data_IF_029923605794
#
_entry.id   IF_029923605794
#
_cell.length_a   1.000
_cell.length_b   1.000
_cell.length_c   1.000
_cell.angle_alpha   90.00
_cell.angle_beta   90.00
_cell.angle_gamma   90.00
#
_symmetry.space_group_name_H-M   'P 1'
#
loop_
_entity.id
_entity.type
_entity.pdbx_description
1 polymer ?
#
# COMPACT_ATOMS: atom_id res chain seq x y z
N UNK A 1 9.26 8.65 -2.76
CA UNK A 1 9.37 7.20 -2.15
C UNK A 1 7.83 6.68 -2.02
N UNK A 2 7.36 5.93 -2.59
CA UNK A 2 5.95 5.32 -2.78
C UNK A 2 5.93 4.56 -1.09
N UNK A 3 4.62 4.68 -0.86
CA UNK A 3 3.75 4.13 0.45
C UNK A 3 2.94 3.20 0.53
N UNK A 4 3.17 2.22 0.38
CA UNK A 4 2.88 0.78 0.72
C UNK A 4 1.64 0.55 1.93
N UNK A 5 0.60 -0.27 1.94
CA UNK A 5 -0.24 -1.00 2.89
C UNK A 5 0.31 -2.11 3.23
N UNK A 6 0.25 -1.61 4.50
CA UNK A 6 1.21 -2.96 5.79
C UNK A 6 -0.07 -3.17 6.81
N UNK A 7 -0.59 -3.94 7.84
CA UNK A 7 -1.00 -4.54 8.90
C UNK A 7 -0.41 -5.32 9.53
N UNK A 8 -0.89 -5.36 10.99
CA UNK A 8 -0.91 -6.36 11.91
C UNK A 8 -1.70 -7.26 11.71
N UNK A 9 -0.83 -8.79 11.90
CA UNK A 9 -1.91 -9.68 12.01
C UNK A 9 -2.13 -9.75 13.33
N UNK A 10 -3.04 -10.83 13.57
CA UNK A 10 -3.70 -11.31 14.72
C UNK A 10 -2.45 -11.21 15.72
N UNK A 11 -2.15 -11.07 17.25
CA UNK A 11 -1.01 -11.80 17.73
C UNK A 11 0.15 -11.10 17.86
N UNK A 12 0.35 -10.16 16.56
CA UNK A 12 1.91 -9.63 16.24
C UNK A 12 1.82 -8.43 17.27
N UNK A 13 3.27 -7.81 17.27
CA UNK A 13 3.54 -6.17 18.15
C UNK A 13 2.61 -5.58 17.39
N UNK A 14 1.51 -4.96 18.25
CA UNK A 14 0.78 -3.91 17.12
C UNK A 14 1.57 -2.70 17.44
N UNK A 15 2.74 -2.14 17.59
CA UNK A 15 3.80 -1.08 17.58
C UNK A 15 5.07 -1.68 17.42
N UNK A 16 5.60 -0.96 16.14
CA UNK A 16 6.66 -1.61 15.67
C UNK A 16 7.71 0.05 15.16
N UNK A 17 8.89 0.17 15.73
CA UNK A 17 9.99 0.82 15.09
C UNK A 17 10.13 1.00 14.03
N UNK A 18 10.34 1.84 12.43
CA UNK A 18 11.53 1.43 10.98
C UNK A 18 12.10 2.59 11.42
N UNK A 19 13.09 2.25 10.95
CA UNK A 19 14.22 3.55 10.77
C UNK A 19 13.95 4.77 11.84
N UNK A 20 14.06 4.93 12.77
CA UNK A 20 13.83 5.71 13.92
C UNK A 20 12.43 6.40 14.05
N UNK A 21 11.54 5.98 13.06
CA UNK A 21 10.11 5.76 13.03
C UNK A 21 9.08 5.27 13.71
N UNK A 22 8.38 5.32 14.84
CA UNK A 22 7.41 4.63 15.57
C UNK A 22 5.87 4.48 14.80
N UNK A 23 5.44 3.54 14.36
CA UNK A 23 4.22 3.03 13.30
C UNK A 23 2.97 1.78 14.94
N UNK A 24 2.09 2.24 14.43
CA UNK A 24 0.73 1.55 15.76
C UNK A 24 -0.31 1.27 14.31
N UNK A 25 -0.76 -0.26 14.33
CA UNK A 25 -1.68 -0.62 13.91
C UNK A 25 -2.38 -1.66 14.50
N UNK A 26 -3.93 -1.74 14.31
CA UNK A 26 -4.88 -2.54 14.67
C UNK A 26 -5.14 -3.84 13.76
N UNK A 27 -5.11 -4.82 14.45
CA UNK A 27 -4.72 -6.16 13.37
C UNK A 27 -6.25 -6.07 12.18
N UNK A 28 -5.88 -6.33 10.99
CA UNK A 28 -6.54 -5.78 10.17
C UNK A 28 -7.17 -4.74 9.79
N UNK A 29 -6.84 -3.45 10.20
CA UNK A 29 -6.60 -1.92 9.32
C UNK A 29 -5.65 -1.87 8.77
N UNK A 30 -5.01 -1.94 8.19
CA UNK A 30 -3.78 -1.46 6.94
C UNK A 30 -3.63 0.31 7.56
N UNK A 31 -2.53 0.34 7.57
CA UNK A 31 -1.81 1.91 7.69
C UNK A 31 -0.93 1.81 6.76
N UNK A 32 -0.95 2.95 5.26
CA UNK A 32 -0.28 3.68 4.96
C UNK A 32 1.48 3.87 5.17
N UNK A 33 2.61 3.38 4.85
CA UNK A 33 4.09 3.37 5.55
C UNK A 33 4.85 3.76 4.67
N UNK A 34 5.85 3.98 4.82
CA UNK A 34 6.75 4.49 3.26
C UNK A 34 7.33 3.06 2.98
N UNK A 35 7.82 2.53 1.32
CA UNK A 35 8.24 1.17 1.10
C UNK A 35 9.42 0.44 1.99
N UNK A 36 10.56 1.91 2.18
CA UNK A 36 11.31 1.42 2.78
C UNK A 36 11.55 0.47 4.21
N UNK A 37 10.48 1.72 5.10
CA UNK A 37 9.73 1.28 6.60
C UNK A 37 8.91 0.06 6.49
N UNK A 38 8.14 -0.30 5.49
CA UNK A 38 7.29 -1.59 5.29
C UNK A 38 8.49 -2.28 5.64
N UNK A 39 9.53 -2.61 4.84
CA UNK A 39 10.32 -4.16 4.81
C UNK A 39 10.86 -4.34 6.07
N UNK A 40 11.09 -2.82 7.05
CA UNK A 40 11.39 -3.73 8.43
C UNK A 40 10.29 -4.18 9.26
N UNK A 41 9.06 -3.36 8.80
CA UNK A 41 7.99 -3.89 9.58
C UNK A 41 7.27 -5.22 9.42
N UNK A 42 7.72 -5.54 7.70
CA UNK A 42 7.29 -7.17 8.02
C UNK A 42 8.57 -7.99 8.02
N UNK A 43 9.86 -8.15 8.19
CA UNK A 43 10.82 -8.46 9.00
C UNK A 43 10.73 -8.73 10.04
N UNK A 44 9.43 -7.94 11.15
CA UNK A 44 9.33 -8.10 12.23
C UNK A 44 8.01 -8.76 12.16
N UNK A 45 7.14 -8.96 11.45
CA UNK A 45 5.92 -9.98 11.46
C UNK A 45 4.49 -9.82 10.89
N UNK A 46 4.67 -8.42 10.25
CA UNK A 46 3.27 -7.58 9.97
C UNK A 46 3.50 -8.00 8.58
N UNK A 47 2.63 -7.60 7.96
CA UNK A 47 1.65 -8.36 6.51
C UNK A 47 1.45 -7.04 5.64
N UNK A 48 1.67 -7.63 4.59
CA UNK A 48 1.43 -6.13 3.16
C UNK A 48 -0.04 -6.52 2.96
N UNK A 49 -0.92 -5.17 3.42
CA UNK A 49 -2.54 -5.71 3.12
C UNK A 49 -2.94 -5.89 1.43
N UNK A 50 -1.92 -5.04 0.80
CA UNK A 50 -1.73 -5.34 -0.64
C UNK A 50 -1.14 -7.07 -1.00
N UNK A 51 -1.14 -7.56 -2.22
CA UNK A 51 -0.70 -8.45 -2.99
C UNK A 51 1.09 -7.84 -3.02
N UNK A 52 1.81 -6.94 -2.85
CA UNK A 52 2.97 -7.03 -3.65
C UNK A 52 3.39 -5.86 -3.13
N UNK A 53 4.97 -5.70 -2.77
CA UNK A 53 5.39 -4.23 -2.41
C UNK A 53 5.36 -2.74 -3.61
N UNK A 54 4.86 -3.71 -4.61
CA UNK A 54 4.25 -2.35 -5.88
C UNK A 54 3.17 -2.24 -5.51
N UNK A 55 2.20 -2.11 -4.46
CA UNK A 55 0.76 -1.36 -4.45
C UNK A 55 1.47 -0.43 -3.47
N UNK A 56 0.94 0.97 -3.85
CA UNK A 56 1.15 2.07 -3.54
C UNK A 56 0.13 2.62 -3.27
N UNK A 57 -0.09 3.42 -2.01
CA UNK A 57 -1.23 3.95 -2.18
C UNK A 57 -0.97 5.59 -1.36
N UNK A 58 -2.23 6.61 -1.90
CA UNK A 58 -2.31 7.83 -1.56
C UNK A 58 -3.60 8.06 -2.33
N UNK A 59 -3.62 9.83 -2.30
CA UNK A 59 -4.82 10.85 -3.44
C UNK A 59 -4.48 10.42 -4.95
N UNK A 60 -5.51 10.91 -5.73
CA UNK A 60 -4.98 10.14 -7.20
C UNK A 60 -3.69 11.30 -7.12
N UNK A 61 -3.15 12.69 -6.93
CA UNK A 61 -2.39 12.81 -7.53
C UNK A 61 -1.06 12.58 -7.45
N UNK A 62 -0.91 11.45 -6.22
CA UNK A 62 -0.19 11.00 -5.80
C UNK A 62 -0.06 9.27 -6.91
N UNK A 63 -0.73 9.37 -7.68
CA UNK A 63 -0.59 8.41 -8.42
C UNK A 63 0.99 8.56 -9.48
N UNK A 64 1.51 6.96 -9.40
CA UNK A 64 2.72 7.34 -10.10
C UNK A 64 2.72 8.07 -11.41
N UNK A 65 3.85 9.30 -12.00
CA UNK A 65 3.20 9.41 -13.26
C UNK A 65 4.25 8.54 -14.04
N UNK A 66 4.96 7.45 -13.88
CA UNK A 66 5.62 6.29 -14.68
C UNK A 66 5.60 4.69 -14.35
N UNK A 67 4.68 4.48 -14.29
CA UNK A 67 3.48 2.93 -13.76
C UNK A 67 3.73 2.18 -14.38
N UNK A 68 3.98 0.82 -13.94
CA UNK A 68 4.50 0.01 -14.53
C UNK A 68 2.77 -0.91 -15.11
N UNK A 69 3.24 -1.74 -16.19
CA UNK A 69 1.79 -2.59 -16.86
C UNK A 69 1.68 -3.59 -15.44
N UNK A 70 0.46 -3.36 -14.90
CA UNK A 70 -0.03 -4.61 -13.90
C UNK A 70 0.41 -4.11 -12.62
N UNK A 71 1.55 -2.58 -12.05
CA UNK A 71 0.94 -1.98 -10.82
C UNK A 71 0.13 -1.84 -10.32
N UNK A 72 0.05 -1.63 -9.11
CA UNK A 72 -1.28 -1.61 -7.58
C UNK A 72 -0.78 -0.12 -7.67
N UNK A 73 -2.51 0.48 -7.25
CA UNK A 73 -2.53 1.45 -6.55
C UNK A 73 -3.40 1.58 -5.77
N UNK A 74 -3.39 1.67 -4.45
CA UNK A 74 -5.00 2.42 -3.56
C UNK A 74 -5.29 3.67 -3.81
N UNK A 75 -6.22 4.33 -4.37
CA UNK A 75 -6.38 5.34 -4.42
C UNK A 75 -7.10 6.23 -3.09
N UNK A 76 -7.02 6.64 -2.17
CA UNK A 76 -7.31 7.42 -1.76
C UNK A 76 -8.56 8.34 -1.84
N UNK A 77 -8.56 8.90 -3.15
CA UNK A 77 -9.47 9.66 -3.43
C UNK A 77 -10.72 9.15 -4.51
N UNK A 78 -10.14 8.32 -5.03
CA UNK A 78 -11.24 6.97 -5.42
C UNK A 78 -12.15 6.19 -4.43
N UNK A 79 -11.22 5.85 -3.63
CA UNK A 79 -11.54 4.70 -2.11
C UNK A 79 -11.44 3.01 -3.07
N UNK A 80 -10.52 2.79 -3.82
CA UNK A 80 -10.54 1.79 -4.78
C UNK A 80 -9.05 1.62 -4.92
N UNK A 81 -8.96 0.39 -5.12
CA UNK A 81 -7.51 -0.09 -5.92
C UNK A 81 -7.55 -0.37 -7.32
N UNK A 82 -6.52 0.28 -8.10
CA UNK A 82 -6.41 0.59 -9.01
C UNK A 82 -5.47 -0.35 -9.69
N UNK A 83 -5.20 -0.83 -10.82
CA UNK A 83 -4.39 -1.00 -11.91
C UNK A 83 -3.80 -0.54 -12.77
N UNK A 84 -2.64 -0.18 -13.51
CA UNK A 84 -1.99 0.04 -14.18
C UNK A 84 -2.11 -0.67 -15.55
N UNK A 85 -2.80 -0.34 -16.86
CA UNK A 85 -3.15 -1.43 -18.01
C UNK A 85 -2.04 -1.29 -19.02
N UNK A 86 -1.46 -0.15 -18.99
CA UNK A 86 -0.51 0.84 -19.73
C UNK A 86 -0.85 1.84 -20.54
N UNK A 87 -1.84 2.46 -20.25
CA UNK A 87 -2.86 3.45 -20.55
C UNK A 87 -3.14 4.70 -20.21
N UNK A 88 -3.93 4.01 -19.12
CA UNK A 88 -4.97 4.22 -17.57
C UNK A 88 -4.62 3.40 -16.38
N UNK A 89 -5.30 4.26 -15.72
CA UNK A 89 -5.61 3.24 -13.76
C UNK A 89 -7.07 2.68 -14.43
N UNK A 90 -6.99 1.72 -14.08
CA UNK A 90 -8.52 1.00 -14.37
C UNK A 90 -8.65 0.45 -13.01
N UNK A 91 -10.14 0.32 -12.31
CA UNK A 91 -10.78 -0.15 -11.58
C UNK A 91 -10.61 -1.71 -11.41
N UNK A 92 -10.05 -2.20 -10.31
CA UNK A 92 -9.65 -3.98 -10.37
C UNK A 92 -10.71 -4.54 -10.23
N UNK A 93 -11.89 -3.79 -9.49
CA UNK A 93 -13.04 -4.64 -9.55
C UNK A 93 -13.92 -4.28 -10.79
N UNK A 94 -14.49 -3.66 -11.50
CA UNK A 94 -14.94 -3.40 -12.47
C UNK A 94 -14.22 -2.88 -13.83
N UNK A 95 -13.22 -3.04 -14.20
CA UNK A 95 -12.40 -2.06 -15.51
C UNK A 95 -12.49 -1.08 -16.00
N UNK A 96 -13.38 0.01 -15.03
CA UNK A 96 -13.49 1.27 -15.87
C UNK A 96 -12.27 2.35 -15.16
N UNK A 97 -12.17 2.96 -16.29
CA UNK A 97 -10.93 4.16 -16.04
C UNK A 97 -11.49 5.18 -15.01
N UNK A 98 -10.35 5.63 -14.60
CA UNK A 98 -10.49 6.08 -13.03
C UNK A 98 -9.67 7.62 -13.66
#
# INVERSE_FOLDING_TARGET
MPNVLVHVPVGARTTLAANGRSYSATPGNPISVPDFDAQVLIANGWLLAGATLDQAVGPTSARPAKPRVGQRFHDTTVGAELLWDGGAWRHTQTGASS
#
